data_IF_580772731788
#
_entry.id   IF_580772731788
#
_cell.length_a   1.000
_cell.length_b   1.000
_cell.length_c   1.000
_cell.angle_alpha   90.00
_cell.angle_beta   90.00
_cell.angle_gamma   90.00
#
_symmetry.space_group_name_H-M   'P 1'
#
loop_
_entity.id
_entity.type
_entity.pdbx_description
1 polymer ?
#
# COMPACT_ATOMS: atom_id res chain seq x y z
N UNK A 1 21.90 24.07 12.15
CA UNK A 1 20.89 24.76 11.31
C UNK A 1 19.42 24.53 11.54
N UNK A 2 18.89 25.45 11.77
CA UNK A 2 17.16 25.32 12.92
C UNK A 2 16.57 25.21 11.32
N UNK A 3 15.62 23.88 11.46
CA UNK A 3 14.80 23.30 10.70
C UNK A 3 13.44 24.73 10.98
N UNK A 4 12.80 25.21 9.98
CA UNK A 4 12.30 26.50 10.44
C UNK A 4 10.50 25.71 10.21
N UNK A 5 10.15 25.22 11.53
CA UNK A 5 8.82 24.78 11.07
C UNK A 5 7.44 25.79 10.00
N UNK A 6 7.56 24.56 9.00
CA UNK A 6 6.89 25.29 8.01
C UNK A 6 5.39 25.39 8.66
N UNK A 7 4.93 27.00 8.30
CA UNK A 7 3.30 27.31 8.77
C UNK A 7 2.31 26.50 8.40
N UNK A 8 2.73 25.41 7.37
CA UNK A 8 1.70 24.34 7.18
C UNK A 8 1.71 23.01 7.58
N UNK A 9 2.56 22.74 8.96
CA UNK A 9 2.49 21.64 10.03
C UNK A 9 1.17 21.71 10.51
N UNK A 10 0.14 22.43 10.61
CA UNK A 10 -1.01 22.53 11.27
C UNK A 10 -2.28 22.14 10.31
N UNK A 11 -2.13 21.94 9.42
CA UNK A 11 -3.48 21.77 8.19
C UNK A 11 -3.07 20.28 7.80
N UNK A 12 -4.09 19.84 7.74
CA UNK A 12 -4.24 18.23 7.28
C UNK A 12 -4.41 18.96 5.81
N UNK A 13 -3.57 18.06 4.80
CA UNK A 13 -3.83 17.46 3.60
C UNK A 13 -3.56 16.08 3.30
N UNK A 14 -4.39 15.75 2.28
CA UNK A 14 -4.58 14.17 2.08
C UNK A 14 -5.05 14.31 0.83
N UNK A 15 -4.22 13.21 -0.02
CA UNK A 15 -4.27 13.02 -1.53
C UNK A 15 -5.35 12.07 -1.51
N UNK A 16 -6.44 12.71 -2.25
CA UNK A 16 -8.15 12.36 -2.29
C UNK A 16 -7.91 11.06 -3.46
N UNK A 17 -7.57 11.48 -4.72
CA UNK A 17 -7.47 10.94 -5.95
C UNK A 17 -6.59 11.38 -6.96
N UNK A 18 -5.86 10.44 -7.76
CA UNK A 18 -4.81 10.89 -9.30
C UNK A 18 -5.86 10.45 -10.26
N UNK A 19 -5.62 11.55 -11.25
CA UNK A 19 -5.96 11.70 -12.30
C UNK A 19 -5.21 10.59 -13.22
N UNK A 20 -5.54 9.65 -14.07
CA UNK A 20 -4.78 8.60 -15.54
C UNK A 20 -5.20 8.85 -16.56
N UNK A 21 -4.72 8.83 -17.01
CA UNK A 21 -4.75 9.35 -19.18
C UNK A 21 -4.95 7.53 -19.25
N UNK A 22 -6.26 7.82 -20.27
CA UNK A 22 -6.91 6.15 -20.62
C UNK A 22 -7.46 6.61 -21.44
N UNK A 23 -7.47 6.19 -23.03
CA UNK A 23 -8.25 6.27 -24.39
C UNK A 23 -9.24 5.70 -24.25
N UNK A 24 -10.06 4.64 -23.51
CA UNK A 24 -10.90 4.11 -23.88
C UNK A 24 -11.74 4.05 -22.42
N UNK A 25 -12.48 4.74 -21.98
CA UNK A 25 -13.17 4.41 -20.25
C UNK A 25 -13.86 3.92 -19.98
N UNK A 26 -14.45 3.19 -21.08
CA UNK A 26 -15.38 2.03 -20.22
C UNK A 26 -14.42 0.66 -20.70
N UNK A 27 -13.10 0.64 -21.48
CA UNK A 27 -12.56 -0.37 -21.19
C UNK A 27 -11.57 -0.51 -20.01
N UNK A 28 -11.03 0.82 -19.38
CA UNK A 28 -10.26 0.75 -18.44
C UNK A 28 -11.04 0.70 -17.26
N UNK A 29 -12.31 1.46 -17.14
CA UNK A 29 -13.63 0.74 -15.89
C UNK A 29 -13.67 -0.66 -15.58
N UNK A 30 -13.88 -1.64 -16.88
CA UNK A 30 -14.14 -2.71 -16.77
C UNK A 30 -12.69 -3.46 -16.30
N UNK A 31 -11.54 -3.33 -16.85
CA UNK A 31 -10.53 -3.59 -15.86
C UNK A 31 -10.34 -3.38 -14.79
N UNK A 32 -10.59 -2.28 -14.02
CA UNK A 32 -10.16 -1.95 -12.82
C UNK A 32 -11.07 -2.80 -12.04
N UNK A 33 -12.58 -2.39 -12.38
CA UNK A 33 -13.77 -3.10 -11.36
C UNK A 33 -13.05 -4.90 -12.06
N UNK A 34 -12.56 -5.44 -12.42
CA UNK A 34 -12.34 -6.34 -13.00
C UNK A 34 -11.22 -7.34 -11.95
N UNK A 35 -10.60 -6.67 -11.72
CA UNK A 35 -9.47 -6.52 -10.70
C UNK A 35 -9.79 -6.21 -9.20
N UNK A 36 -11.16 -6.26 -9.02
CA UNK A 36 -12.13 -6.10 -7.54
C UNK A 36 -11.70 -4.30 -7.32
N UNK A 37 -11.10 -3.37 -7.78
CA UNK A 37 -11.78 -1.69 -7.73
C UNK A 37 -12.61 -1.74 -7.52
N UNK A 38 -13.27 -1.19 -6.42
CA UNK A 38 -14.89 -0.59 -5.97
C UNK A 38 -14.87 0.39 -7.17
N UNK A 39 -15.49 0.73 -7.66
CA UNK A 39 -16.45 1.55 -8.24
C UNK A 39 -17.05 2.92 -7.22
N UNK A 40 -16.76 4.01 -7.51
CA UNK A 40 -17.24 5.16 -6.65
C UNK A 40 -18.79 5.59 -7.24
N UNK A 41 -19.24 6.36 -6.32
CA UNK A 41 -20.62 6.91 -6.68
C UNK A 41 -20.28 8.50 -7.45
N UNK A 42 -20.17 8.82 -8.70
CA UNK A 42 -19.37 9.76 -9.60
C UNK A 42 -20.59 10.39 -10.27
N UNK A 43 -20.08 11.50 -11.06
CA UNK A 43 -20.93 12.60 -11.67
C UNK A 43 -20.87 11.71 -13.19
N UNK A 44 -21.53 11.93 -13.97
CA UNK A 44 -21.08 10.73 -15.34
C UNK A 44 -20.22 10.93 -16.11
N UNK A 45 -19.47 11.87 -16.25
CA UNK A 45 -18.29 12.19 -16.98
C UNK A 45 -17.13 11.83 -16.33
N UNK A 46 -17.83 11.19 -15.20
CA UNK A 46 -16.20 10.77 -14.30
C UNK A 46 -16.24 9.37 -13.94
N UNK A 47 -14.98 8.70 -14.41
CA UNK A 47 -15.34 7.18 -13.62
C UNK A 47 -13.98 7.44 -12.28
N UNK A 48 -14.43 7.07 -11.02
CA UNK A 48 -13.65 6.70 -10.01
C UNK A 48 -13.96 5.66 -9.53
N UNK A 49 -12.25 4.90 -9.11
CA UNK A 49 -12.16 3.19 -8.90
C UNK A 49 -11.07 3.67 -7.22
N UNK A 50 -11.73 3.11 -6.53
CA UNK A 50 -10.53 2.78 -5.13
C UNK A 50 -10.58 1.43 -5.15
N UNK A 51 -8.38 1.66 -5.16
CA UNK A 51 -8.12 0.15 -4.67
C UNK A 51 -8.64 -0.63 -3.33
N UNK A 52 -8.69 -2.25 -3.25
CA UNK A 52 -9.27 -2.25 -1.68
C UNK A 52 -8.38 -1.62 -0.51
N UNK A 53 -8.98 -1.54 0.62
CA UNK A 53 -8.53 -0.85 1.53
C UNK A 53 -7.54 0.78 1.00
N UNK A 54 -7.62 1.13 0.18
CA UNK A 54 -6.57 2.43 -0.53
C UNK A 54 -7.74 3.27 0.45
N UNK A 55 -6.87 4.52 1.00
CA UNK A 55 -8.02 6.29 1.37
C UNK A 55 -7.29 6.76 -0.05
N UNK A 56 -6.63 6.56 -1.55
CA UNK A 56 -6.87 7.14 -2.27
C UNK A 56 -7.02 6.78 -3.25
N UNK A 57 -8.31 7.50 -4.11
CA UNK A 57 -8.63 7.06 -5.39
C UNK A 57 -7.89 7.29 -6.60
N UNK A 58 -7.80 6.42 -8.13
CA UNK A 58 -7.81 7.03 -9.41
C UNK A 58 -9.18 7.74 -10.10
N UNK A 59 -8.72 8.35 -10.80
CA UNK A 59 -9.76 8.72 -11.65
C UNK A 59 -9.65 9.60 -13.15
N UNK A 60 -10.71 8.68 -14.01
CA UNK A 60 -10.39 9.02 -15.59
C UNK A 60 -11.58 9.34 -16.20
N UNK A 61 -11.52 9.82 -17.21
CA UNK A 61 -12.96 10.41 -17.62
C UNK A 61 -12.62 11.52 -18.95
N UNK A 62 -13.59 12.09 -19.52
CA UNK A 62 -13.25 13.44 -20.72
C UNK A 62 -12.65 14.02 -20.15
N UNK A 63 -11.57 14.29 -20.87
CA UNK A 63 -11.15 15.81 -20.38
C UNK A 63 -10.79 16.22 -19.24
N UNK A 64 -10.59 14.69 -18.58
CA UNK A 64 -9.70 15.58 -17.17
C UNK A 64 -8.04 15.59 -17.30
N UNK A 65 -7.45 15.28 -18.12
CA UNK A 65 -5.89 15.02 -18.45
C UNK A 65 -5.67 15.34 -19.64
N UNK A 66 -5.23 16.42 -19.60
CA UNK A 66 -3.79 16.70 -21.27
C UNK A 66 -3.15 15.11 -21.28
N UNK A 67 -2.77 14.44 -20.62
CA UNK A 67 -1.40 13.48 -20.52
C UNK A 67 -2.04 12.40 -21.72
N UNK A 68 -0.91 11.86 -22.35
CA UNK A 68 -1.38 10.50 -23.50
C UNK A 68 -1.49 9.54 -22.22
N UNK A 69 -2.67 8.95 -22.82
CA UNK A 69 -2.77 7.40 -22.36
C UNK A 69 -1.70 6.66 -22.23
N UNK A 70 -1.67 5.99 -20.97
CA UNK A 70 -0.92 5.29 -20.60
C UNK A 70 0.50 5.52 -20.47
N UNK A 71 0.86 6.96 -19.94
CA UNK A 71 1.58 7.51 -19.25
C UNK A 71 1.45 7.87 -18.11
N UNK A 72 0.93 7.74 -17.22
CA UNK A 72 1.05 7.51 -15.44
C UNK A 72 1.74 6.25 -14.98
N UNK A 73 2.30 6.40 -13.76
CA UNK A 73 3.57 5.76 -13.32
C UNK A 73 2.64 5.97 -11.81
N UNK A 74 2.26 4.37 -11.41
CA UNK A 74 1.52 4.68 -9.86
C UNK A 74 2.20 2.89 -9.15
N UNK A 75 2.35 3.55 -7.76
CA UNK A 75 2.45 2.18 -6.73
C UNK A 75 1.92 2.00 -5.69
N UNK A 76 1.37 0.58 -6.08
CA UNK A 76 0.34 -0.36 -4.69
C UNK A 76 0.89 -0.56 -3.97
N UNK A 77 0.79 -0.07 -2.80
CA UNK A 77 0.97 -1.21 -1.39
C UNK A 77 0.30 -2.60 -0.89
N UNK A 78 0.73 -3.57 -0.71
CA UNK A 78 0.62 -4.84 -0.58
C UNK A 78 1.05 -5.63 0.91
N UNK A 79 0.76 -6.29 1.19
CA UNK A 79 0.82 -7.18 2.42
C UNK A 79 1.65 -8.29 2.21
N UNK A 80 1.18 -8.94 1.26
CA UNK A 80 2.00 -9.87 0.68
C UNK A 80 1.56 -10.28 -0.63
N UNK A 81 3.33 -10.04 -1.43
CA UNK A 81 2.68 -9.61 -3.10
C UNK A 81 3.14 -11.06 -3.66
N UNK A 82 2.95 -12.65 -3.20
CA UNK A 82 3.19 -13.34 -4.11
C UNK A 82 1.50 -14.03 -3.92
N UNK A 83 0.69 -13.48 -2.65
CA UNK A 83 -0.75 -13.32 -2.64
C UNK A 83 -1.48 -12.75 -3.86
N UNK A 84 -0.96 -11.35 -3.78
CA UNK A 84 -1.63 -10.46 -5.03
C UNK A 84 -1.22 -10.43 -6.05
N UNK A 85 -0.39 -11.20 -6.22
CA UNK A 85 0.38 -11.59 -7.93
C UNK A 85 -0.82 -12.74 -8.26
N UNK A 86 -0.35 -13.58 -7.55
CA UNK A 86 -1.63 -15.26 -8.24
C UNK A 86 -2.37 -14.99 -8.44
N UNK A 87 -3.48 -13.49 -7.49
CA UNK A 87 -4.73 -13.30 -7.73
C UNK A 87 -4.83 -12.46 -8.65
N UNK A 88 -3.86 -11.49 -9.09
CA UNK A 88 -4.03 -10.70 -10.26
C UNK A 88 -3.74 -11.64 -11.39
N UNK A 89 -2.97 -12.30 -11.57
CA UNK A 89 -2.41 -13.37 -13.02
C UNK A 89 -3.75 -13.93 -13.06
N UNK A 90 -4.83 -14.58 -11.89
CA UNK A 90 -5.41 -15.39 -12.03
C UNK A 90 -6.85 -14.47 -12.53
N UNK A 91 -7.03 -13.55 -12.35
CA UNK A 91 -7.79 -12.53 -12.76
C UNK A 91 -7.72 -12.14 -14.49
N UNK A 92 -6.45 -12.71 -14.66
CA UNK A 92 -6.30 -12.48 -16.51
C UNK A 92 -5.01 -11.30 -16.43
N UNK A 93 -4.83 -10.26 -15.05
CA UNK A 93 -3.33 -9.47 -15.28
C UNK A 93 -2.22 -9.97 -15.93
N UNK A 94 -1.70 -9.50 -16.62
CA UNK A 94 -0.63 -9.54 -17.42
C UNK A 94 0.70 -9.15 -16.12
N UNK A 95 1.17 -9.60 -15.38
CA UNK A 95 2.02 -9.46 -14.30
C UNK A 95 3.56 -10.02 -14.58
N UNK A 96 4.73 -8.70 -14.14
CA UNK A 96 5.82 -9.45 -14.65
C UNK A 96 6.39 -10.62 -13.59
N UNK A 97 7.06 -10.95 -13.37
CA UNK A 97 8.13 -11.99 -12.39
C UNK A 97 7.82 -11.02 -11.18
N UNK A 98 8.31 -11.55 -9.85
CA UNK A 98 8.41 -10.85 -8.24
C UNK A 98 9.86 -10.55 -8.83
N UNK A 99 10.47 -9.44 -9.14
CA UNK A 99 11.92 -9.18 -8.28
C UNK A 99 12.03 -8.36 -7.37
N UNK A 100 13.35 -8.18 -6.97
CA UNK A 100 13.77 -7.17 -5.80
C UNK A 100 15.26 -6.27 -6.27
N UNK A 101 15.52 -5.21 -5.50
CA UNK A 101 16.94 -4.28 -5.91
C UNK A 101 17.92 -5.13 -4.95
N UNK A 102 18.88 -5.41 -5.98
CA UNK A 102 19.83 -5.92 -5.86
C UNK A 102 20.99 -5.00 -5.66
N UNK A 103 22.48 -4.86 -5.40
CA UNK A 103 23.51 -3.64 -5.43
C UNK A 103 23.59 -4.23 -6.79
N UNK A 104 23.62 -4.65 -8.11
CA UNK A 104 23.29 -4.19 -9.26
C UNK A 104 22.18 -3.81 -10.31
N UNK A 105 21.55 -3.84 -9.69
CA UNK A 105 19.89 -3.67 -9.87
C UNK A 105 18.66 -4.58 -9.64
N UNK A 106 17.81 -4.40 -10.42
CA UNK A 106 16.53 -5.52 -10.05
C UNK A 106 17.14 -7.21 -10.59
N UNK A 107 16.83 -7.89 -9.84
CA UNK A 107 16.99 -9.06 -9.14
C UNK A 107 15.86 -10.50 -9.24
N UNK A 108 15.95 -10.94 -10.32
CA UNK A 108 14.74 -12.33 -10.10
C UNK A 108 14.37 -12.50 -8.67
N UNK A 109 12.95 -13.03 -8.61
CA UNK A 109 12.70 -13.23 -6.84
C UNK A 109 12.41 -12.31 -6.39
N UNK A 110 11.74 -13.06 -4.65
CA UNK A 110 11.85 -12.22 -3.24
C UNK A 110 12.92 -11.43 -2.97
N UNK A 111 13.02 -10.35 -2.17
CA UNK A 111 14.22 -9.89 -1.71
C UNK A 111 14.60 -11.16 -0.11
N UNK A 112 15.56 -11.77 -0.27
CA UNK A 112 16.31 -12.75 0.45
C UNK A 112 15.63 -12.38 1.93
N UNK A 113 15.66 -11.53 2.76
CA UNK A 113 15.70 -11.03 3.85
C UNK A 113 14.05 -10.69 3.75
N UNK A 114 13.16 -10.48 2.99
CA UNK A 114 11.99 -10.11 2.73
C UNK A 114 12.15 -8.76 4.15
N UNK A 115 13.15 -7.50 3.22
CA UNK A 115 13.01 -6.58 3.85
C UNK A 115 11.56 -5.55 2.98
N UNK A 116 11.17 -5.11 4.50
CA UNK A 116 10.40 -3.86 3.87
C UNK A 116 10.31 -3.47 2.62
N UNK A 117 9.47 -2.95 1.65
CA UNK A 117 9.71 -1.77 -0.21
C UNK A 117 10.57 -2.96 -0.44
N UNK A 118 11.10 -4.10 -0.52
CA UNK A 118 12.09 -4.51 -1.43
C UNK A 118 11.72 -5.67 -2.47
N UNK A 119 10.65 -6.32 -1.75
CA UNK A 119 9.77 -7.17 -3.33
C UNK A 119 8.90 -6.40 -3.86
N UNK A 120 9.49 -6.59 -5.10
CA UNK A 120 8.33 -5.72 -6.19
C UNK A 120 7.74 -6.54 -7.07
N UNK A 121 6.70 -6.14 -7.84
CA UNK A 121 6.10 -6.52 -9.38
C UNK A 121 5.86 -5.39 -9.52
N UNK A 122 5.18 -5.42 -11.08
CA UNK A 122 4.32 -4.52 -12.08
C UNK A 122 3.26 -5.03 -13.32
N UNK A 123 2.54 -4.17 -13.25
CA UNK A 123 1.46 -4.89 -14.13
C UNK A 123 1.12 -3.19 -15.06
N UNK A 124 0.36 -3.18 -16.09
CA UNK A 124 -0.17 -2.61 -16.79
C UNK A 124 -1.34 -2.23 -16.64
N UNK A 125 -2.32 -1.30 -17.15
CA UNK A 125 -3.49 -1.60 -17.04
C UNK A 125 -3.76 -1.38 -19.03
N UNK A 126 -5.07 -1.69 -19.36
CA UNK A 126 -5.34 -1.75 -20.73
C UNK A 126 -4.68 -0.36 -21.86
N UNK A 127 -4.40 1.08 -21.11
CA UNK A 127 -3.44 1.84 -21.94
C UNK A 127 -2.30 1.63 -21.87
N UNK A 128 -1.60 1.10 -20.87
CA UNK A 128 -0.27 1.08 -20.30
C UNK A 128 0.32 1.85 -19.00
N UNK A 129 -0.65 2.31 -18.48
CA UNK A 129 -0.82 3.09 -17.67
C UNK A 129 0.28 1.80 -16.44
N UNK A 130 0.96 2.30 -15.94
CA UNK A 130 1.99 1.11 -14.98
C UNK A 130 1.84 1.27 -13.42
N UNK A 131 1.73 0.00 -12.74
CA UNK A 131 1.79 -0.26 -11.28
C UNK A 131 3.15 -0.77 -11.26
N UNK A 132 3.45 -0.56 -10.07
CA UNK A 132 4.69 -0.94 -9.43
C UNK A 132 3.80 -1.39 -7.96
N UNK A 133 3.36 -2.52 -7.80
CA UNK A 133 3.34 -3.33 -6.35
C UNK A 133 4.56 -3.36 -5.54
N UNK A 134 4.21 -3.04 -4.25
CA UNK A 134 5.55 -2.93 -2.90
C UNK A 134 4.69 -3.90 -2.42
N UNK A 135 5.94 -4.98 -1.49
CA UNK A 135 5.40 -5.36 -0.77
C UNK A 135 6.10 -4.77 0.62
N UNK A 136 5.20 -3.85 1.70
CA UNK A 136 5.51 -3.22 2.45
C UNK A 136 4.73 -4.15 4.17
N UNK A 137 5.91 -4.53 4.99
CA UNK A 137 5.63 -5.16 5.94
C UNK A 137 5.73 -4.27 7.14
N UNK A 138 6.61 -3.15 7.00
CA UNK A 138 6.92 -2.12 7.84
C UNK A 138 6.91 -0.98 7.16
N UNK A 139 6.38 0.39 7.55
CA UNK A 139 6.70 1.44 6.85
C UNK A 139 8.30 2.16 7.77
N UNK A 140 8.55 3.25 6.32
CA UNK A 140 9.80 3.93 6.48
C UNK A 140 9.75 4.91 7.72
N UNK A 141 10.63 5.21 8.48
CA UNK A 141 10.06 6.33 9.22
C UNK A 141 9.66 7.72 8.66
N UNK A 142 8.81 8.47 9.29
CA UNK A 142 7.85 9.71 8.80
C UNK A 142 7.52 9.18 7.72
N UNK A 143 6.39 8.39 7.67
CA UNK A 143 5.51 7.92 6.35
C UNK A 143 3.69 7.93 6.84
N UNK A 144 4.15 7.39 7.90
CA UNK A 144 2.81 7.90 9.03
C UNK A 144 3.11 8.34 10.06
N UNK A 145 2.23 9.51 10.30
CA UNK A 145 2.35 10.27 11.63
C UNK A 145 1.92 9.08 12.86
N UNK A 146 2.77 9.23 13.48
CA UNK A 146 2.92 8.41 15.06
C UNK A 146 1.41 8.62 15.34
N UNK A 147 0.94 9.69 15.50
CA UNK A 147 -0.62 9.90 15.97
C UNK A 147 -1.76 9.57 15.30
N UNK A 148 -1.46 9.33 14.20
CA UNK A 148 -2.69 8.84 13.72
C UNK A 148 -2.61 7.13 13.36
N UNK A 149 -3.09 6.47 14.09
CA UNK A 149 -3.63 4.84 14.47
C UNK A 149 -4.76 4.76 13.49
N UNK A 150 -4.71 3.77 11.91
CA UNK A 150 -5.17 3.50 10.94
C UNK A 150 -4.92 2.51 10.20
N UNK A 151 -5.61 1.55 10.26
CA UNK A 151 -5.36 0.64 8.83
C UNK A 151 -6.66 0.63 7.86
N UNK A 152 -5.82 0.21 7.04
CA UNK A 152 -6.08 0.26 5.53
C UNK A 152 -7.75 -0.61 5.31
N UNK A 153 -7.75 -2.11 6.03
CA UNK A 153 -8.36 -2.76 5.89
C UNK A 153 -8.78 -3.88 7.43
N UNK A 154 -9.89 -4.99 7.42
CA UNK A 154 -9.68 -5.69 8.40
C UNK A 154 -8.34 -6.73 8.47
N UNK A 155 -8.07 -6.66 6.76
CA UNK A 155 -7.05 -7.85 6.63
C UNK A 155 -5.37 -7.45 6.98
N UNK A 156 -5.21 -6.01 6.74
CA UNK A 156 -4.28 -5.29 7.47
C UNK A 156 -4.26 -5.03 8.93
N UNK A 157 -5.25 -5.08 9.53
CA UNK A 157 -5.15 -4.84 10.81
C UNK A 157 -5.10 -6.22 11.68
N UNK A 158 -6.09 -7.31 10.89
CA UNK A 158 -5.64 -8.99 11.25
C UNK A 158 -4.12 -8.94 11.45
N UNK A 159 -3.51 -8.88 10.13
CA UNK A 159 -2.13 -8.71 9.83
C UNK A 159 -0.85 -8.50 10.47
N UNK A 160 -1.12 -7.22 11.14
CA UNK A 160 -0.62 -6.45 12.20
C UNK A 160 -1.09 -7.26 13.69
N UNK A 161 -2.67 -7.75 13.91
CA UNK A 161 -2.46 -8.16 15.47
C UNK A 161 -1.38 -9.90 15.42
N UNK A 162 -1.58 -10.26 14.34
CA UNK A 162 -0.41 -11.76 14.08
C UNK A 162 0.75 -11.21 14.43
N UNK A 163 1.57 -10.42 13.86
CA UNK A 163 2.35 -9.38 13.89
C UNK A 163 2.81 -9.39 15.31
N UNK A 164 2.08 -8.37 15.94
CA UNK A 164 2.10 -8.08 17.47
C UNK A 164 2.03 -9.26 17.98
N UNK A 165 0.75 -10.30 17.49
CA UNK A 165 1.42 -11.65 18.34
C UNK A 165 2.19 -12.98 18.36
N UNK A 166 2.82 -12.57 17.28
CA UNK A 166 3.96 -13.33 17.30
C UNK A 166 5.48 -12.42 18.46
N UNK A 167 5.45 -11.16 18.10
CA UNK A 167 6.24 -10.21 19.00
C UNK A 167 6.41 -10.79 20.49
N UNK A 168 4.85 -10.23 20.68
CA UNK A 168 4.35 -10.37 22.51
C UNK A 168 4.44 -11.84 23.02
N UNK A 169 4.61 -13.11 21.97
CA UNK A 169 5.00 -14.07 22.01
C UNK A 169 6.62 -13.97 22.68
N UNK A 170 7.53 -13.72 22.49
CA UNK A 170 8.53 -13.64 22.59
C UNK A 170 9.05 -12.83 23.89
N UNK A 171 8.20 -11.69 23.90
CA UNK A 171 8.03 -10.66 25.27
C UNK A 171 7.73 -11.53 26.53
N UNK A 172 6.67 -12.35 26.24
CA UNK A 172 6.64 -13.11 27.30
C UNK A 172 7.40 -14.63 28.10
N UNK A 173 8.15 -14.72 27.00
CA UNK A 173 9.24 -15.37 27.22
C UNK A 173 10.31 -14.95 28.06
N UNK A 174 10.62 -13.53 27.70
CA UNK A 174 11.82 -12.92 28.08
C UNK A 174 11.22 -12.56 29.60
N UNK A 175 10.20 -11.81 29.61
CA UNK A 175 9.30 -11.83 31.42
C UNK A 175 9.04 -12.92 31.87
N UNK A 176 9.03 -14.37 31.41
CA UNK A 176 9.10 -15.74 32.24
C UNK A 176 7.31 -15.01 32.55
N UNK A 177 6.86 -14.42 32.69
CA UNK A 177 4.92 -14.73 32.61
C UNK A 177 4.10 -13.98 31.42
N UNK A 178 2.87 -14.43 32.01
CA UNK A 178 1.72 -14.26 30.73
C UNK A 178 1.50 -12.65 31.29
N UNK A 179 1.20 -11.47 29.95
CA UNK A 179 1.14 -10.22 30.33
C UNK A 179 -0.15 -10.06 30.08
N UNK A 180 -0.66 -9.83 31.96
CA UNK A 180 -2.10 -9.47 31.40
C UNK A 180 -2.53 -8.35 30.93
N UNK A 181 -1.56 -7.65 30.38
CA UNK A 181 -1.64 -6.00 29.81
C UNK A 181 -1.38 -5.97 28.45
N UNK A 182 -1.21 -7.20 27.83
CA UNK A 182 -1.16 -7.92 26.13
C UNK A 182 -2.27 -6.53 25.46
N UNK A 183 -2.92 -5.50 25.93
CA UNK A 183 -3.65 -5.30 24.89
C UNK A 183 -2.78 -3.98 24.83
N UNK A 184 -2.53 -3.14 25.73
CA UNK A 184 -1.60 -2.46 26.06
C UNK A 184 -0.52 -2.37 25.07
N UNK A 185 0.43 -3.31 25.26
CA UNK A 185 1.44 -3.65 24.89
C UNK A 185 1.39 -3.93 22.74
N UNK A 186 -0.05 -4.68 22.78
CA UNK A 186 -0.16 -4.63 21.61
C UNK A 186 -0.28 -3.67 20.69
N UNK A 187 -0.86 -2.64 21.00
CA UNK A 187 -1.56 -1.39 20.81
C UNK A 187 0.06 -0.37 20.49
N UNK A 188 0.54 -0.98 21.55
CA UNK A 188 1.98 0.34 21.52
C UNK A 188 2.87 -0.68 19.86
N UNK A 189 2.98 -1.66 20.26
CA UNK A 189 3.79 -2.59 19.09
C UNK A 189 3.46 -2.14 17.91
N UNK A 190 1.78 -2.13 17.58
CA UNK A 190 1.26 -2.09 16.12
C UNK A 190 1.03 -0.47 15.71
N UNK A 191 1.09 0.49 16.80
CA UNK A 191 1.43 2.07 16.27
C UNK A 191 2.79 2.34 16.08
N UNK A 192 3.84 2.02 16.69
CA UNK A 192 5.63 1.59 16.57
C UNK A 192 5.83 0.90 15.63
N UNK A 193 5.19 -0.26 15.09
CA UNK A 193 5.35 -0.57 13.92
C UNK A 193 5.10 -0.11 12.43
N UNK A 194 3.82 0.50 12.74
CA UNK A 194 3.26 1.51 11.72
C UNK A 194 3.69 2.86 11.46
N UNK A 195 4.29 3.69 12.33
CA UNK A 195 4.89 4.52 12.57
C UNK A 195 6.55 4.20 12.26
N UNK A 196 6.90 3.04 12.01
CA UNK A 196 8.66 2.65 11.91
C UNK A 196 9.34 3.16 13.46
N UNK A 197 9.06 3.37 14.21
CA UNK A 197 9.48 4.15 15.28
C UNK A 197 9.84 2.48 16.11
N UNK A 198 10.74 2.41 17.71
CA UNK A 198 11.07 1.43 18.23
C UNK A 198 10.27 0.82 18.72
N UNK A 199 10.15 0.04 18.52
CA UNK A 199 9.00 -1.68 19.04
C UNK A 199 9.18 -1.72 20.63
N UNK A 200 8.42 -2.33 21.25
CA UNK A 200 8.63 -2.18 22.59
C UNK A 200 8.89 -3.14 22.94
N UNK A 201 9.95 -3.87 23.95
CA UNK A 201 10.87 -5.24 24.17
C UNK A 201 9.65 -5.53 25.07
#
# INVERSE_FOLDING_TARGET
MTTSESGLGNVDMKVEVIVIPVADVERAKAFYTGIGWRLDETPPWVVQLTPHGSPCSVQFGANLTDAKPGSAKGYVVVSDIEATRAALVAAGVAMSEIFHFGAAGPEPGLDPDRTSYQSQATFADPDGNQWQLQEVTTRLPGRVDAAETSFASVSDLADAMRRASVAHGEHEKCTGQADENWPEWYSRYMVAEQAGTELPL
#
